data_IF_883499600694
#
_entry.id   IF_883499600694
#
_cell.length_a   1.000
_cell.length_b   1.000
_cell.length_c   1.000
_cell.angle_alpha   90.00
_cell.angle_beta   90.00
_cell.angle_gamma   90.00
#
_symmetry.space_group_name_H-M   'P 1'
#
loop_
_entity.id
_entity.type
_entity.pdbx_description
1 polymer ?
#
# COMPACT_ATOMS: atom_id res chain seq x y z
N UNK A 1 63.83 11.62 -1.56
CA UNK A 1 63.68 11.33 -2.51
C UNK A 1 62.19 10.88 -3.08
N UNK A 2 60.97 11.82 -2.95
CA UNK A 2 59.60 11.40 -2.63
C UNK A 2 59.14 11.75 -4.60
N UNK A 3 58.21 10.45 -5.24
CA UNK A 3 57.61 10.78 -6.61
C UNK A 3 56.69 10.87 -6.10
N UNK A 4 56.18 12.12 -6.49
CA UNK A 4 54.26 12.42 -6.00
C UNK A 4 53.64 11.50 -7.89
N UNK A 5 52.80 10.54 -7.31
CA UNK A 5 51.73 10.13 -8.03
C UNK A 5 50.47 10.64 -8.18
N UNK A 6 50.21 11.05 -9.44
CA UNK A 6 49.15 12.26 -9.47
C UNK A 6 48.32 10.99 -10.35
N UNK A 7 47.13 11.30 -9.32
CA UNK A 7 45.74 10.50 -9.41
C UNK A 7 45.12 11.09 -10.87
N UNK A 8 44.71 10.48 -11.65
CA UNK A 8 43.95 11.12 -12.65
C UNK A 8 42.53 10.64 -12.23
N UNK A 9 41.68 11.83 -12.62
CA UNK A 9 39.88 11.74 -12.69
C UNK A 9 39.70 11.15 -13.32
N UNK A 10 39.00 10.06 -13.89
CA UNK A 10 38.56 9.77 -14.65
C UNK A 10 36.87 10.86 -14.51
N UNK A 11 36.66 11.16 -15.67
CA UNK A 11 35.54 11.90 -16.14
C UNK A 11 34.59 10.65 -16.57
N UNK A 12 33.43 10.47 -16.01
CA UNK A 12 32.42 9.23 -16.43
C UNK A 12 31.47 10.58 -17.29
N UNK A 13 31.31 10.33 -18.69
CA UNK A 13 30.53 10.97 -19.76
C UNK A 13 29.00 10.64 -18.84
N UNK A 14 28.27 11.56 -18.55
CA UNK A 14 26.35 11.22 -18.46
C UNK A 14 25.96 11.44 -19.64
N UNK A 15 25.24 10.48 -20.59
CA UNK A 15 24.21 10.62 -21.60
C UNK A 15 23.28 9.39 -21.54
N UNK A 16 22.34 9.92 -20.84
CA UNK A 16 20.83 9.08 -20.83
C UNK A 16 20.80 8.61 -22.13
N UNK A 17 20.89 7.03 -21.30
CA UNK A 17 20.31 5.75 -22.37
C UNK A 17 18.72 5.64 -21.92
N UNK A 18 18.11 5.48 -21.32
CA UNK A 18 17.07 5.02 -20.31
C UNK A 18 16.03 4.46 -21.45
N UNK A 19 15.85 5.48 -22.66
CA UNK A 19 14.31 5.39 -23.11
C UNK A 19 14.19 4.58 -24.31
N UNK A 20 15.33 3.91 -24.87
CA UNK A 20 15.35 3.44 -26.09
C UNK A 20 14.99 1.81 -25.54
N UNK A 21 15.39 1.67 -24.32
CA UNK A 21 15.35 -0.05 -23.88
C UNK A 21 13.85 -0.02 -23.30
N UNK A 22 12.74 0.83 -22.97
CA UNK A 22 11.69 0.73 -22.70
C UNK A 22 10.70 0.08 -23.82
N UNK A 23 11.12 0.97 -25.07
CA UNK A 23 10.43 0.52 -26.14
C UNK A 23 10.71 -0.43 -26.41
N UNK A 24 12.20 -1.16 -26.73
CA UNK A 24 12.07 -2.42 -27.42
C UNK A 24 11.71 -3.00 -26.19
N UNK A 25 11.53 -3.47 -24.66
CA UNK A 25 10.88 -4.12 -24.26
C UNK A 25 9.55 -4.94 -24.50
N UNK A 26 8.96 -3.32 -24.91
CA UNK A 26 7.12 -3.79 -25.00
C UNK A 26 7.09 -4.27 -26.48
N UNK A 27 8.04 -4.37 -27.16
CA UNK A 27 7.74 -5.16 -28.47
C UNK A 27 8.57 -6.87 -28.77
N UNK A 28 9.20 -6.97 -27.16
CA UNK A 28 9.69 -8.16 -27.10
C UNK A 28 8.71 -8.69 -26.52
N UNK A 29 7.77 -8.65 -25.68
CA UNK A 29 6.88 -9.11 -25.01
C UNK A 29 6.02 -9.79 -25.89
N UNK A 30 5.84 -9.00 -26.97
CA UNK A 30 4.86 -9.84 -28.25
C UNK A 30 5.33 -10.96 -28.40
N UNK A 31 6.54 -11.11 -28.97
CA UNK A 31 7.54 -12.54 -29.29
C UNK A 31 7.88 -13.37 -28.29
N UNK A 32 8.07 -13.46 -26.97
CA UNK A 32 8.23 -14.34 -26.13
C UNK A 32 7.43 -14.96 -25.37
N UNK A 33 5.85 -15.41 -25.64
CA UNK A 33 5.19 -15.86 -25.14
C UNK A 33 5.11 -17.31 -25.88
N UNK A 34 5.71 -17.80 -26.18
CA UNK A 34 6.54 -19.25 -26.93
C UNK A 34 6.77 -20.39 -26.23
N UNK A 35 7.50 -20.20 -24.82
CA UNK A 35 7.77 -21.19 -24.20
C UNK A 35 8.03 -21.18 -22.60
N UNK A 36 7.01 -21.48 -21.92
CA UNK A 36 6.88 -22.93 -20.84
C UNK A 36 5.75 -22.31 -20.24
N UNK A 37 4.40 -23.08 -21.23
CA UNK A 37 3.59 -23.49 -20.26
C UNK A 37 3.35 -24.84 -19.40
N UNK A 38 3.36 -24.07 -18.15
CA UNK A 38 2.70 -24.98 -16.73
C UNK A 38 1.18 -25.06 -16.81
N UNK A 39 0.40 -25.97 -18.14
CA UNK A 39 -0.83 -26.24 -17.97
C UNK A 39 -1.15 -26.62 -16.86
N UNK A 40 -1.91 -26.00 -15.54
CA UNK A 40 -3.21 -26.59 -14.55
C UNK A 40 -4.22 -26.82 -15.32
N UNK A 41 -4.69 -27.29 -16.29
CA UNK A 41 -5.41 -27.54 -16.60
C UNK A 41 -6.69 -28.02 -15.57
N UNK A 42 -7.77 -27.30 -14.76
CA UNK A 42 -8.76 -27.40 -13.81
C UNK A 42 -9.79 -27.71 -14.80
N UNK A 43 -9.84 -29.00 -15.54
CA UNK A 43 -11.28 -29.37 -16.45
C UNK A 43 -12.45 -29.69 -14.97
N UNK A 44 -13.53 -28.45 -15.09
CA UNK A 44 -14.25 -28.62 -14.15
C UNK A 44 -15.86 -28.37 -15.39
N UNK A 45 -16.25 -29.59 -15.45
CA UNK A 45 -17.52 -29.14 -15.88
C UNK A 45 -18.53 -28.65 -15.58
N UNK A 46 -18.19 -27.37 -15.87
CA UNK A 46 -19.88 -26.39 -15.36
C UNK A 46 -20.76 -27.06 -16.49
N UNK A 47 -21.47 -27.41 -15.79
CA UNK A 47 -23.13 -27.42 -16.14
C UNK A 47 -23.54 -25.75 -16.02
N UNK A 48 -24.15 -25.46 -16.60
CA UNK A 48 -25.07 -24.01 -17.21
C UNK A 48 -24.90 -23.66 -16.46
N UNK A 49 -24.09 -23.00 -15.56
CA UNK A 49 -24.48 -21.58 -14.48
C UNK A 49 -24.37 -20.31 -15.28
N UNK A 50 -25.77 -20.59 -16.22
CA UNK A 50 -26.23 -19.22 -16.42
C UNK A 50 -26.53 -18.19 -15.69
N UNK A 51 -26.11 -17.63 -14.78
CA UNK A 51 -26.92 -15.92 -14.47
C UNK A 51 -27.75 -16.18 -13.48
N UNK A 52 -27.33 -17.55 -12.32
CA UNK A 52 -28.59 -17.74 -11.58
C UNK A 52 -28.12 -15.90 -10.88
N UNK A 53 -29.45 -14.93 -10.74
CA UNK A 53 -29.25 -13.70 -9.70
C UNK A 53 -28.46 -13.74 -8.83
N UNK A 54 -27.14 -13.30 -8.87
CA UNK A 54 -26.13 -12.56 -7.85
C UNK A 54 -27.41 -12.28 -6.53
N UNK A 55 -28.23 -12.27 -6.51
CA UNK A 55 -29.04 -11.67 -5.22
C UNK A 55 -29.20 -12.79 -4.20
N UNK A 56 -28.64 -13.95 -4.80
CA UNK A 56 -29.07 -15.17 -3.78
C UNK A 56 -27.93 -15.53 -3.20
N UNK A 57 -27.11 -14.89 -3.28
CA UNK A 57 -25.62 -14.94 -2.43
C UNK A 57 -25.89 -13.71 -1.19
N UNK A 58 -25.71 -14.81 -0.38
CA UNK A 58 -26.09 -14.60 1.11
C UNK A 58 -25.00 -13.37 1.82
N UNK A 59 -24.59 -11.83 0.94
CA UNK A 59 -23.54 -11.13 1.29
C UNK A 59 -23.88 -9.69 1.36
N UNK A 60 -23.15 -9.08 1.93
CA UNK A 60 -23.46 -7.38 1.97
C UNK A 60 -22.49 -6.98 0.67
N UNK A 61 -23.59 -6.38 0.05
CA UNK A 61 -23.45 -5.96 -1.52
C UNK A 61 -23.38 -4.34 -1.37
N UNK A 62 -22.67 -3.87 -1.90
CA UNK A 62 -22.31 -2.30 -2.12
C UNK A 62 -22.09 -2.00 -3.30
N UNK A 63 -22.62 -0.76 -4.16
CA UNK A 63 -21.97 -0.22 -5.91
C UNK A 63 -21.24 0.41 -5.63
N UNK A 64 -19.70 0.59 -6.52
CA UNK A 64 -18.97 1.04 -6.85
C UNK A 64 -19.22 3.56 -6.56
N UNK A 65 -20.68 3.37 -6.77
CA UNK A 65 -21.41 5.15 -6.70
C UNK A 65 -21.32 5.03 -4.97
N UNK A 66 -22.29 3.90 -4.26
CA UNK A 66 -22.27 4.25 -3.02
C UNK A 66 -20.89 4.27 -2.31
N UNK A 67 -19.76 3.25 -2.29
CA UNK A 67 -18.78 3.24 -1.92
C UNK A 67 -17.62 4.36 -2.11
N UNK A 68 -17.73 5.50 -3.69
CA UNK A 68 -17.51 6.55 -3.45
C UNK A 68 -17.71 8.28 -2.62
N UNK A 69 -19.12 7.70 -2.31
CA UNK A 69 -19.33 8.67 -1.55
C UNK A 69 -18.76 8.86 0.04
N UNK A 70 -18.30 7.16 0.70
CA UNK A 70 -17.44 7.27 1.73
C UNK A 70 -16.04 7.70 1.44
N UNK A 71 -15.24 7.43 0.51
CA UNK A 71 -13.73 7.25 0.09
C UNK A 71 -13.38 7.77 -1.56
N UNK A 72 -13.50 8.67 -2.36
CA UNK A 72 -13.74 8.37 -3.47
C UNK A 72 -12.44 7.91 -3.99
N UNK A 73 -11.27 7.90 -3.48
CA UNK A 73 -10.02 7.58 -4.09
C UNK A 73 -9.75 6.02 -3.87
N UNK A 74 -9.90 5.87 -2.13
CA UNK A 74 -9.47 4.39 -1.84
C UNK A 74 -10.74 3.32 -1.57
N UNK A 75 -10.49 2.37 -1.84
CA UNK A 75 -11.31 1.52 -1.69
C UNK A 75 -11.37 0.64 -0.38
N UNK A 76 -10.46 0.28 -0.23
CA UNK A 76 -10.45 -0.16 1.22
C UNK A 76 -11.01 0.29 2.36
N UNK A 77 -10.61 1.79 2.22
CA UNK A 77 -10.98 3.06 3.25
C UNK A 77 -13.07 2.82 2.93
N UNK A 78 -13.27 2.93 1.69
CA UNK A 78 -14.77 2.95 1.92
C UNK A 78 -15.36 1.80 2.05
N UNK A 79 -14.75 0.52 1.75
CA UNK A 79 -15.20 -1.02 2.67
C UNK A 79 -15.25 -0.68 3.93
N UNK A 80 -14.15 -0.10 4.86
CA UNK A 80 -14.54 -0.32 6.07
C UNK A 80 -15.29 0.76 6.73
N UNK A 81 -15.42 1.98 6.14
CA UNK A 81 -17.02 2.56 6.55
C UNK A 81 -18.44 1.97 6.09
N UNK A 82 -18.44 1.07 5.68
CA UNK A 82 -19.78 1.24 4.79
C UNK A 82 -19.70 -0.66 5.47
N UNK A 83 -18.81 -1.60 5.99
CA UNK A 83 -18.43 -2.66 6.31
C UNK A 83 -18.08 -2.57 7.71
N UNK A 84 -18.59 -2.53 8.51
CA UNK A 84 -18.41 -2.36 10.44
C UNK A 84 -17.62 -3.55 10.81
N UNK A 85 -18.22 -4.63 10.25
CA UNK A 85 -17.56 -5.80 10.89
C UNK A 85 -16.01 -6.15 10.36
N UNK A 86 -15.34 -5.10 9.60
CA UNK A 86 -14.58 -5.68 9.07
C UNK A 86 -13.21 -4.90 9.41
N UNK A 87 -12.35 -5.75 10.33
CA UNK A 87 -11.22 -4.88 11.13
C UNK A 87 -9.79 -4.91 10.51
N UNK A 88 -9.74 -3.44 10.35
CA UNK A 88 -8.23 -3.78 9.45
C UNK A 88 -7.51 -3.55 10.19
N UNK A 89 -6.30 -4.51 10.82
CA UNK A 89 -5.33 -4.91 12.00
C UNK A 89 -4.58 -3.37 12.07
N UNK A 90 -4.36 -3.15 14.05
CA UNK A 90 -4.03 -2.24 14.67
C UNK A 90 -2.83 -1.64 13.81
N UNK A 91 -2.13 -1.96 12.89
CA UNK A 91 -1.29 -1.18 11.95
C UNK A 91 -2.31 0.15 11.49
N UNK A 92 -3.41 -0.04 11.81
CA UNK A 92 -4.48 1.36 11.57
C UNK A 92 -3.81 2.41 12.19
N UNK A 93 -3.20 3.04 13.22
CA UNK A 93 -1.95 3.96 13.03
C UNK A 93 -1.43 4.61 11.88
N UNK A 94 -0.85 3.35 11.16
CA UNK A 94 -0.47 3.43 10.01
C UNK A 94 -0.65 3.46 8.89
N UNK A 95 -2.37 3.18 8.87
CA UNK A 95 -3.16 2.67 7.68
C UNK A 95 -3.81 4.20 7.31
N UNK A 96 -3.49 5.05 6.42
CA UNK A 96 -3.24 6.26 6.26
C UNK A 96 -2.64 7.36 6.61
N UNK A 97 -1.48 7.41 7.11
CA UNK A 97 -0.23 8.11 7.70
C UNK A 97 0.52 7.92 6.25
N UNK A 98 0.84 6.73 6.54
CA UNK A 98 1.93 6.21 5.34
C UNK A 98 0.91 5.54 3.69
N UNK A 99 1.39 6.21 2.71
CA UNK A 99 0.62 5.93 1.52
C UNK A 99 1.14 4.07 0.68
N UNK A 100 2.57 4.31 1.55
CA UNK A 100 3.18 2.58 1.46
C UNK A 100 2.58 1.62 2.05
N UNK A 101 1.77 1.69 2.91
CA UNK A 101 1.47 0.79 4.00
C UNK A 101 0.11 -0.30 3.13
N UNK A 102 0.45 -1.21 3.14
CA UNK A 102 -0.40 -2.57 2.71
C UNK A 102 -0.86 -3.59 3.72
N UNK A 103 -2.61 -3.51 4.13
CA UNK A 103 -2.42 -4.55 5.16
C UNK A 103 -2.26 -5.95 5.29
N UNK A 104 -1.54 -6.73 5.97
CA UNK A 104 -1.43 -8.32 6.72
C UNK A 104 -2.51 -8.61 6.98
N UNK A 105 -3.31 -7.93 7.69
CA UNK A 105 -4.50 -8.34 8.17
C UNK A 105 -5.78 -7.83 8.20
N UNK A 106 -6.87 -8.40 7.34
CA UNK A 106 -8.14 -8.13 7.61
C UNK A 106 -9.04 -9.49 8.14
N UNK A 107 -9.88 -8.83 9.00
CA UNK A 107 -11.16 -9.91 9.56
C UNK A 107 -12.51 -9.14 9.51
N UNK A 108 -13.14 -10.59 9.50
CA UNK A 108 -14.49 -9.97 8.96
C UNK A 108 -15.37 -10.94 10.98
N UNK A 109 -15.95 -10.18 11.73
CA UNK A 109 -16.26 -10.66 12.62
C UNK A 109 -14.94 -11.34 14.08
N UNK A 110 -13.72 -10.80 13.81
CA UNK A 110 -12.83 -11.11 15.02
C UNK A 110 -12.31 -12.56 14.03
N UNK A 111 -10.98 -12.58 14.29
CA UNK A 111 -9.91 -14.31 14.82
C UNK A 111 -10.76 -15.59 14.18
N UNK A 112 -11.01 -15.98 13.07
CA UNK A 112 -11.22 -17.41 12.93
C UNK A 112 -10.01 -18.37 13.37
N UNK A 113 -9.04 -17.99 12.94
CA UNK A 113 -7.82 -19.01 12.80
C UNK A 113 -7.21 -19.33 14.11
N UNK A 114 -6.34 -20.82 14.36
CA UNK A 114 -5.94 -21.34 15.67
C UNK A 114 -4.65 -21.09 15.10
N UNK A 115 -4.02 -20.78 13.86
CA UNK A 115 -2.53 -21.09 13.55
C UNK A 115 -2.16 -19.47 14.21
N UNK A 116 -2.53 -18.57 15.18
CA UNK A 116 -1.61 -17.58 15.38
C UNK A 116 -1.47 -16.40 14.38
N UNK A 117 -0.84 -15.34 14.77
CA UNK A 117 -0.65 -14.03 13.85
C UNK A 117 0.06 -14.39 13.32
N UNK A 118 1.15 -15.75 12.91
CA UNK A 118 2.40 -15.44 12.01
C UNK A 118 1.88 -15.39 10.53
N UNK A 119 1.03 -15.87 10.36
CA UNK A 119 0.88 -16.42 8.74
C UNK A 119 -0.51 -15.23 8.30
N UNK A 120 -0.74 -14.18 8.60
CA UNK A 120 -1.86 -13.02 8.53
C UNK A 120 -2.58 -13.68 7.75
N UNK A 121 -3.76 -13.13 8.18
CA UNK A 121 -5.53 -13.27 8.11
C UNK A 121 -5.96 -12.58 7.30
N UNK A 122 -5.89 -12.67 5.95
CA UNK A 122 -6.79 -12.33 4.73
C UNK A 122 -7.55 -12.59 4.32
N UNK A 123 -8.68 -12.03 3.92
CA UNK A 123 -9.82 -12.55 3.31
C UNK A 123 -9.29 -13.19 1.34
N UNK A 124 -10.03 -14.25 1.09
CA UNK A 124 -10.08 -14.34 0.00
C UNK A 124 -10.16 -12.65 -1.49
N UNK A 125 -9.57 -12.24 -2.19
CA UNK A 125 -9.81 -10.88 -3.32
C UNK A 125 -10.16 -11.43 -4.29
N UNK A 126 -11.43 -11.52 -4.95
CA UNK A 126 -11.77 -11.65 -6.27
C UNK A 126 -11.89 -10.44 -7.10
N UNK A 127 -11.28 -10.41 -8.44
CA UNK A 127 -12.12 -9.72 -9.26
C UNK A 127 -12.27 -9.82 -10.87
N UNK A 128 -13.56 -9.88 -11.07
CA UNK A 128 -14.43 -10.57 -12.28
C UNK A 128 -13.93 -11.85 -12.29
N UNK A 129 -13.81 -12.50 -11.45
CA UNK A 129 -13.70 -13.69 -10.90
C UNK A 129 -12.18 -14.24 -11.03
N UNK A 130 -11.08 -13.23 -11.32
CA UNK A 130 -10.18 -13.69 -11.02
C UNK A 130 -9.35 -13.68 -9.14
N UNK A 131 -8.57 -14.51 -8.57
CA UNK A 131 -8.09 -13.76 -7.77
C UNK A 131 -6.99 -13.05 -7.58
N UNK A 132 -6.81 -12.01 -6.99
CA UNK A 132 -5.58 -10.85 -6.60
C UNK A 132 -5.22 -10.54 -5.60
N UNK A 133 -4.19 -10.17 -5.16
CA UNK A 133 -3.23 -10.10 -4.13
C UNK A 133 -3.80 -8.40 -3.06
N UNK A 134 -3.45 -8.70 -2.15
CA UNK A 134 -3.84 -7.10 -1.39
C UNK A 134 -3.40 -6.32 -1.57
N UNK A 135 -2.03 -5.98 -1.57
CA UNK A 135 -1.06 -4.69 -2.73
C UNK A 135 -2.45 -4.39 -3.91
N UNK A 136 -2.28 -5.32 -4.78
CA UNK A 136 -3.31 -5.44 -5.91
C UNK A 136 -4.42 -4.32 -5.26
N UNK A 137 -5.13 -5.32 -4.47
CA UNK A 137 -6.71 -4.73 -4.04
C UNK A 137 -6.39 -2.80 -3.35
N UNK A 138 -5.45 -2.42 -2.43
CA UNK A 138 -5.05 -1.58 -1.91
C UNK A 138 -4.60 -0.38 -3.23
N UNK A 139 -4.19 -1.27 -4.16
CA UNK A 139 -3.95 0.23 -5.09
C UNK A 139 -5.22 0.07 -6.24
N UNK A 140 -6.23 -0.79 -6.66
CA UNK A 140 -7.11 -0.86 -7.12
C UNK A 140 -8.51 0.36 -6.97
N UNK A 141 -8.52 0.75 -8.25
CA UNK A 141 -9.23 1.80 -8.56
C UNK A 141 -10.50 1.91 -8.57
N UNK A 142 -10.99 2.29 -7.41
CA UNK A 142 -12.59 2.39 -6.84
C UNK A 142 -13.55 2.96 -8.17
N UNK A 143 -12.89 3.68 -9.30
CA UNK A 143 -13.47 4.41 -10.49
C UNK A 143 -13.96 2.75 -11.05
N UNK A 144 -13.47 2.21 -11.64
CA UNK A 144 -13.75 0.96 -12.14
C UNK A 144 -14.26 -0.14 -11.63
N UNK A 145 -15.35 -0.30 -10.11
CA UNK A 145 -15.72 -0.77 -9.50
C UNK A 145 -17.19 -0.81 -9.82
N UNK A 146 -17.92 -1.50 -10.16
CA UNK A 146 -19.79 -2.01 -10.84
C UNK A 146 -20.11 -2.14 -9.00
N UNK A 147 -19.74 -3.19 -8.25
CA UNK A 147 -20.11 -3.73 -7.28
C UNK A 147 -18.88 -4.20 -6.08
N UNK A 148 -19.14 -4.21 -5.78
CA UNK A 148 -18.52 -5.43 -4.02
C UNK A 148 -19.34 -5.97 -3.51
N UNK A 149 -18.78 -7.26 -3.16
CA UNK A 149 -19.43 -8.22 -2.42
C UNK A 149 -18.89 -8.93 -1.66
N UNK A 150 -19.28 -8.94 -0.62
CA UNK A 150 -18.57 -9.44 1.22
C UNK A 150 -19.32 -10.08 1.41
N UNK A 151 -18.61 -11.56 1.43
CA UNK A 151 -18.94 -13.10 1.87
C UNK A 151 -18.15 -13.15 3.57
N UNK A 152 -19.22 -13.33 4.56
CA UNK A 152 -18.44 -13.61 5.73
C UNK A 152 -18.41 -15.00 5.96
N UNK A 153 -20.30 -15.35 5.45
CA UNK A 153 -20.83 -16.93 6.36
C UNK A 153 -20.25 -17.94 5.58
N UNK A 154 -20.16 -19.09 6.10
CA UNK A 154 -19.76 -20.27 5.18
C UNK A 154 -20.18 -20.60 4.24
N UNK A 155 -21.55 -20.17 4.11
CA UNK A 155 -22.28 -20.91 3.06
C UNK A 155 -22.15 -19.82 2.03
N UNK A 156 -21.66 -18.94 1.69
CA UNK A 156 -21.59 -17.37 0.85
C UNK A 156 -20.15 -18.10 0.41
N UNK A 157 -18.79 -18.63 1.48
CA UNK A 157 -17.41 -18.70 0.99
C UNK A 157 -17.51 -19.94 0.50
N UNK A 158 -18.65 -21.54 0.88
CA UNK A 158 -18.53 -22.42 0.26
C UNK A 158 -18.02 -22.65 -1.28
N UNK A 159 -18.18 -21.57 -1.79
CA UNK A 159 -18.23 -21.57 -3.65
C UNK A 159 -17.12 -21.70 -4.30
N UNK A 160 -16.14 -20.82 -2.86
CA UNK A 160 -14.44 -20.51 -3.21
C UNK A 160 -13.50 -21.48 -2.46
N UNK A 161 -14.37 -22.08 -1.56
CA UNK A 161 -13.49 -23.43 -1.31
C UNK A 161 -12.84 -22.93 -0.18
N UNK A 162 -11.48 -24.22 0.88
CA UNK A 162 -11.12 -23.45 1.72
C UNK A 162 -10.27 -22.43 1.66
N UNK A 163 -10.08 -21.71 0.90
CA UNK A 163 -9.29 -20.41 1.11
C UNK A 163 -9.79 -19.44 1.47
N UNK A 164 -11.49 -19.51 0.85
CA UNK A 164 -12.31 -18.68 1.54
C UNK A 164 -12.83 -18.46 3.64
N UNK A 165 -12.06 -19.29 4.25
CA UNK A 165 -12.16 -19.35 5.61
C UNK A 165 -11.90 -18.26 6.05
N UNK A 166 -11.64 -17.37 5.87
CA UNK A 166 -11.73 -15.44 6.36
C UNK A 166 -12.74 -15.13 5.24
N UNK A 167 -13.26 -15.01 4.94
CA UNK A 167 -13.99 -14.33 4.20
C UNK A 167 -13.91 -14.16 2.80
N UNK A 168 -14.78 -13.56 1.66
CA UNK A 168 -14.18 -13.48 0.34
C UNK A 168 -14.66 -11.84 0.01
N UNK A 169 -13.92 -11.15 -0.41
CA UNK A 169 -14.32 -9.64 -1.18
C UNK A 169 -14.58 -10.16 -3.14
N UNK A 170 -15.12 -10.18 -3.32
CA UNK A 170 -15.88 -10.40 -5.07
C UNK A 170 -16.35 -8.28 -5.17
N UNK A 171 -15.42 -8.74 -6.02
CA UNK A 171 -15.25 -6.98 -7.29
C UNK A 171 -15.79 -7.57 -8.19
N UNK A 172 -16.68 -6.65 -8.86
CA UNK A 172 -17.08 -6.70 -10.10
C UNK A 172 -17.09 -5.14 -10.73
N UNK A 173 -16.55 -5.64 -12.30
CA UNK A 173 -15.54 -3.83 -12.67
C UNK A 173 -16.87 -3.86 -13.53
N UNK A 174 -16.92 -2.38 -13.92
CA UNK A 174 -17.62 -1.85 -14.65
C UNK A 174 -17.78 -2.18 -16.24
N UNK A 175 -18.85 -3.14 -16.96
CA UNK A 175 -18.93 -3.42 -18.20
C UNK A 175 -18.86 -2.46 -19.21
N UNK A 176 -17.88 -2.97 -20.47
CA UNK A 176 -18.00 -1.80 -21.32
C UNK A 176 -19.00 -1.54 -22.36
N UNK A 177 -19.12 -0.57 -22.65
CA UNK A 177 -20.36 -0.52 -23.82
C UNK A 177 -20.32 -0.09 -25.07
N UNK A 178 -20.89 -0.95 -25.77
CA UNK A 178 -20.42 -0.49 -27.16
C UNK A 178 -20.95 0.93 -27.90
N UNK A 179 -20.17 1.49 -28.74
CA UNK A 179 -20.53 2.94 -29.64
C UNK A 179 -19.00 3.28 -30.14
N UNK A 180 -19.74 4.51 -30.23
CA UNK A 180 -18.30 5.45 -30.73
C UNK A 180 -17.66 5.51 -30.10
N UNK A 181 -16.27 5.97 -30.27
CA UNK A 181 -15.09 6.18 -29.49
C UNK A 181 -15.42 7.33 -28.50
N UNK A 182 -14.99 6.77 -26.91
CA UNK A 182 -15.15 7.29 -25.76
C UNK A 182 -14.07 7.95 -25.47
N UNK A 183 -13.72 8.94 -25.17
CA UNK A 183 -12.37 9.39 -24.08
C UNK A 183 -13.09 9.78 -22.55
N UNK A 184 -12.81 9.27 -21.79
CA UNK A 184 -12.63 10.08 -20.26
C UNK A 184 -11.47 10.52 -19.85
N UNK A 185 -11.23 11.91 -19.56
CA UNK A 185 -10.39 12.23 -18.84
C UNK A 185 -10.99 12.32 -17.12
N UNK A 186 -10.48 11.76 -16.22
CA UNK A 186 -10.62 11.77 -14.45
C UNK A 186 -9.37 12.90 -13.58
N UNK A 187 -9.95 13.85 -13.19
CA UNK A 187 -9.24 14.17 -11.76
C UNK A 187 -9.90 13.77 -10.46
N UNK A 188 -9.11 13.08 -9.98
CA UNK A 188 -9.54 13.30 -8.02
C UNK A 188 -8.24 13.83 -7.28
N UNK A 189 -8.33 14.72 -6.62
CA UNK A 189 -7.85 15.69 -5.65
C UNK A 189 -8.11 15.71 -4.26
N UNK A 190 -7.73 15.55 -3.37
CA UNK A 190 -7.87 15.51 -1.98
C UNK A 190 -6.54 15.86 -1.02
N UNK A 191 -7.15 16.97 0.31
CA UNK A 191 -6.29 17.46 1.13
C UNK A 191 -6.33 16.18 2.24
N UNK A 192 -5.29 15.53 2.69
CA UNK A 192 -5.09 15.00 4.01
C UNK A 192 -5.31 16.00 5.06
N UNK A 193 -5.59 15.94 6.74
CA UNK A 193 -5.41 16.46 7.56
C UNK A 193 -5.40 15.46 9.10
N UNK A 194 -4.45 15.45 9.36
CA UNK A 194 -4.51 14.74 10.88
C UNK A 194 -5.80 15.65 11.51
N UNK A 195 -6.60 14.57 12.12
CA UNK A 195 -7.30 14.69 13.34
C UNK A 195 -6.49 14.15 14.82
N UNK A 196 -6.54 15.19 15.33
CA UNK A 196 -5.69 15.18 16.50
C UNK A 196 -6.59 15.68 17.84
N UNK A 197 -7.60 15.62 17.50
CA UNK A 197 -8.71 16.66 18.83
C UNK A 197 -8.58 15.49 19.87
N UNK A 198 -9.00 14.12 19.46
CA UNK A 198 -9.03 13.17 20.25
C UNK A 198 -7.68 12.84 21.03
N UNK A 199 -6.69 13.30 21.11
CA UNK A 199 -5.49 13.42 21.58
C UNK A 199 -5.42 14.46 22.85
N UNK A 200 -5.79 13.78 24.09
CA UNK A 200 -5.52 15.08 25.64
C UNK A 200 -4.48 14.87 26.12
N UNK A 201 -3.49 14.94 25.69
CA UNK A 201 -1.92 14.95 26.47
C UNK A 201 -1.56 15.94 27.53
N UNK A 202 -1.20 15.56 28.29
CA UNK A 202 -0.29 16.46 29.39
C UNK A 202 0.85 17.72 28.09
N UNK A 203 0.38 18.87 28.57
CA UNK A 203 1.44 20.21 28.52
C UNK A 203 2.61 20.01 29.25
N UNK A 204 3.82 20.95 28.72
CA UNK A 204 5.52 20.85 29.88
C UNK A 204 4.95 21.34 31.33
N UNK A 205 4.24 21.99 31.84
CA UNK A 205 3.72 22.98 32.96
C UNK A 205 2.76 22.24 33.35
N UNK A 206 2.12 20.72 33.11
CA UNK A 206 1.11 20.03 34.04
C UNK A 206 2.15 18.82 33.85
N UNK A 207 2.88 18.23 33.15
CA UNK A 207 3.53 17.34 33.03
C UNK A 207 4.90 17.44 34.45
N UNK A 208 5.25 18.43 33.87
CA UNK A 208 6.36 18.48 34.96
C UNK A 208 5.71 18.99 36.61
N UNK A 209 4.58 19.97 36.57
CA UNK A 209 3.85 19.61 38.03
C UNK A 209 3.82 18.24 38.70
N UNK A 210 3.22 17.59 37.86
CA UNK A 210 2.58 16.00 38.09
C UNK A 210 4.17 15.02 38.35
N UNK A 211 5.22 15.74 37.94
CA UNK A 211 6.59 14.67 38.15
C UNK A 211 7.20 15.26 39.22
N UNK A 212 6.60 16.52 39.76
CA UNK A 212 7.05 17.14 40.94
C UNK A 212 6.19 16.66 42.15
N UNK A 213 5.71 16.93 41.93
CA UNK A 213 4.93 16.02 42.90
C UNK A 213 4.94 14.95 43.51
N UNK A 214 4.92 14.33 42.19
CA UNK A 214 5.85 12.49 42.59
C UNK A 214 7.50 12.59 43.30
N UNK A 215 7.58 13.40 43.70
CA UNK A 215 9.15 13.82 43.99
C UNK A 215 10.15 13.50 42.86
N UNK A 216 10.02 13.56 41.80
CA UNK A 216 11.29 13.37 40.90
C UNK A 216 12.29 13.86 40.84
N UNK A 217 11.71 15.32 41.20
CA UNK A 217 12.89 16.85 41.57
C UNK A 217 13.35 16.60 42.05
N UNK A 218 13.45 15.73 43.53
CA UNK A 218 13.70 15.87 45.18
C UNK A 218 14.95 15.57 44.68
N UNK A 219 15.81 16.69 45.45
CA UNK A 219 17.53 16.89 45.44
C UNK A 219 17.95 18.34 44.05
N UNK A 220 16.79 17.99 43.12
CA UNK A 220 17.40 18.44 41.53
C UNK A 220 16.48 19.62 40.99
N UNK A 221 16.19 20.84 42.20
CA UNK A 221 15.96 22.02 41.43
C UNK A 221 15.87 22.61 40.06
N UNK A 222 17.57 22.25 39.92
CA UNK A 222 18.14 22.91 38.72
C UNK A 222 17.52 22.48 37.44
N UNK A 223 16.97 21.00 37.83
CA UNK A 223 16.76 20.37 36.11
C UNK A 223 15.42 20.57 35.27
N UNK A 224 14.56 20.73 37.49
CA UNK A 224 13.17 20.91 37.14
C UNK A 224 13.60 22.16 36.26
N UNK A 225 14.18 23.64 36.96
CA UNK A 225 13.69 24.93 36.26
C UNK A 225 14.56 24.94 34.82
N UNK A 226 15.32 24.06 34.44
CA UNK A 226 15.88 24.23 33.32
C UNK A 226 14.42 23.73 32.35
N UNK A 227 14.57 22.59 32.72
CA UNK A 227 12.93 21.65 31.67
C UNK A 227 11.62 22.60 31.48
N UNK A 228 11.77 23.56 32.87
CA UNK A 228 10.79 24.55 32.76
C UNK A 228 10.78 25.54 31.38
N UNK A 229 12.48 26.19 31.84
CA UNK A 229 12.83 27.13 30.61
C UNK A 229 12.87 26.52 29.18
N UNK A 230 12.44 25.00 29.24
CA UNK A 230 12.99 24.73 27.86
C UNK A 230 11.20 24.82 27.24
N UNK A 231 10.35 25.17 27.61
CA UNK A 231 9.10 25.62 27.04
C UNK A 231 7.93 24.37 26.78
N UNK A 232 6.94 24.31 25.96
CA UNK A 232 6.41 23.27 25.79
C UNK A 232 6.57 23.14 24.29
N UNK A 233 6.82 22.14 23.55
CA UNK A 233 7.09 21.41 22.22
C UNK A 233 5.51 20.15 21.85
N UNK A 234 4.98 20.71 20.89
CA UNK A 234 3.53 19.70 20.40
C UNK A 234 4.16 18.56 19.90
N UNK A 235 4.62 17.65 20.11
CA UNK A 235 5.28 16.40 19.60
C UNK A 235 4.53 15.76 18.26
N UNK A 236 3.32 15.72 18.87
CA UNK A 236 2.46 14.99 17.69
C UNK A 236 2.48 15.65 16.65
N UNK A 237 2.77 17.00 16.31
CA UNK A 237 2.77 17.79 15.47
C UNK A 237 4.05 17.93 14.68
N UNK A 238 5.04 17.18 15.21
CA UNK A 238 6.33 17.45 14.45
C UNK A 238 6.39 16.48 13.68
N UNK A 239 6.15 15.08 13.43
CA UNK A 239 6.11 14.18 12.38
C UNK A 239 5.27 14.67 10.92
N UNK A 240 3.96 15.25 11.41
CA UNK A 240 2.71 15.59 10.48
C UNK A 240 3.46 16.56 9.29
N UNK A 241 2.01 16.53 8.51
CA UNK A 241 2.17 17.64 7.33
C UNK A 241 1.00 17.13 6.38
N UNK A 242 0.15 18.28 5.69
CA UNK A 242 -1.11 18.24 5.16
C UNK A 242 -1.05 17.77 4.15
N UNK A 243 -0.32 16.63 2.93
CA UNK A 243 -0.26 16.45 1.90
C UNK A 243 -2.09 17.02 1.16
N UNK A 244 -1.47 17.40 -0.40
CA UNK A 244 -2.50 17.29 -1.00
C UNK A 244 -1.91 16.05 -1.86
N UNK A 245 -3.07 15.30 -2.09
CA UNK A 245 -3.02 14.24 -2.89
C UNK A 245 -4.03 14.38 -4.48
N UNK A 246 -3.27 13.74 -5.70
CA UNK A 246 -3.80 13.96 -6.69
C UNK A 246 -3.76 12.42 -7.64
N UNK A 247 -5.13 12.16 -8.72
CA UNK A 247 -4.91 11.13 -9.55
C UNK A 247 -5.44 12.01 -10.68
N UNK A 248 -4.43 11.43 -11.97
CA UNK A 248 -5.04 11.35 -12.98
C UNK A 248 -5.50 9.96 -14.13
N UNK A 249 -6.77 10.26 -14.30
CA UNK A 249 -7.04 8.84 -15.66
C UNK A 249 -7.10 9.19 -16.56
N UNK A 250 -6.61 8.75 -17.26
CA UNK A 250 -6.93 8.73 -19.02
C UNK A 250 -7.81 7.52 -19.30
N UNK A 251 -8.70 7.38 -19.86
CA UNK A 251 -9.33 6.20 -20.33
C UNK A 251 -10.06 6.02 -21.79
N UNK A 252 -9.84 5.13 -22.64
CA UNK A 252 -10.55 5.49 -23.94
C UNK A 252 -11.60 4.12 -23.90
N UNK A 253 -12.70 4.03 -24.74
CA UNK A 253 -13.28 2.92 -24.87
C UNK A 253 -14.29 3.20 -25.92
N UNK A 254 -14.37 2.07 -26.92
CA UNK A 254 -15.11 1.87 -28.07
C UNK A 254 -15.50 0.64 -28.69
N UNK A 255 -16.30 0.66 -29.80
CA UNK A 255 -16.39 -0.91 -30.50
C UNK A 255 -18.51 -0.85 -30.79
N UNK A 256 -18.23 -2.29 -31.39
CA UNK A 256 -19.19 -2.39 -31.60
C UNK A 256 -19.87 -3.91 -30.44
N UNK A 257 -21.11 -4.84 -31.15
CA UNK A 257 -21.80 -5.72 -30.60
C UNK A 257 -20.69 -6.95 -30.44
N UNK A 258 -19.58 -7.10 -31.53
CA UNK A 258 -18.66 -7.95 -31.75
C UNK A 258 -17.30 -7.98 -31.10
N UNK A 259 -16.39 -6.69 -31.00
CA UNK A 259 -15.76 -6.39 -30.62
C UNK A 259 -15.67 -5.17 -29.84
N UNK A 260 -15.12 -5.23 -28.53
CA UNK A 260 -15.25 -3.85 -26.97
C UNK A 260 -13.97 -4.04 -26.75
N UNK A 261 -13.46 -2.41 -26.81
CA UNK A 261 -12.11 -2.16 -26.55
C UNK A 261 -11.89 -0.88 -25.67
N UNK A 262 -11.08 -1.52 -24.32
CA UNK A 262 -11.11 -0.26 -23.67
C UNK A 262 -9.36 -0.40 -23.47
N UNK A 263 -9.15 0.98 -23.33
CA UNK A 263 -7.70 1.42 -22.81
C UNK A 263 -7.35 2.53 -21.51
N UNK A 264 -6.42 2.60 -20.64
CA UNK A 264 -6.36 3.31 -19.49
C UNK A 264 -5.25 3.69 -18.94
N UNK A 265 -4.86 4.84 -18.68
CA UNK A 265 -3.64 5.30 -18.05
C UNK A 265 -4.34 5.72 -16.58
N UNK A 266 -3.22 5.74 -15.41
CA UNK A 266 -3.51 6.13 -14.18
C UNK A 266 -2.18 6.50 -13.66
N UNK A 267 -2.22 7.66 -12.96
CA UNK A 267 -0.72 8.35 -12.71
C UNK A 267 -1.21 9.32 -11.16
N UNK A 268 -0.69 8.56 -10.59
CA UNK A 268 -0.40 9.41 -9.03
C UNK A 268 0.75 10.18 -8.44
N UNK A 269 1.54 10.92 -9.43
CA UNK A 269 2.16 11.40 -9.48
C UNK A 269 3.14 12.18 -7.79
N UNK A 270 4.24 12.23 -7.28
CA UNK A 270 3.98 12.90 -6.22
C UNK A 270 3.33 12.52 -4.65
N UNK A 271 2.49 12.04 -5.06
CA UNK A 271 1.48 11.80 -3.39
C UNK A 271 1.87 11.53 -2.34
N UNK A 272 2.01 12.65 -1.38
CA UNK A 272 2.66 12.15 0.31
C UNK A 272 1.29 12.02 0.88
N UNK A 273 2.34 11.01 2.08
CA UNK A 273 1.43 10.79 3.35
C UNK A 273 1.62 11.88 4.11
N UNK A 274 0.44 11.66 5.06
CA UNK A 274 0.62 12.28 6.40
C UNK A 274 1.45 12.23 7.48
N UNK A 275 2.41 11.92 7.10
CA UNK A 275 3.60 11.32 8.07
C UNK A 275 4.74 12.12 6.93
N UNK A 276 5.76 13.23 7.32
CA UNK A 276 6.57 13.64 7.07
C UNK A 276 7.33 13.03 5.74
N UNK A 277 8.35 13.26 5.01
CA UNK A 277 8.62 12.40 4.04
C UNK A 277 8.42 10.77 3.57
N UNK A 278 7.26 10.16 3.93
CA UNK A 278 6.66 9.25 3.33
C UNK A 278 6.31 9.68 1.75
N UNK A 279 6.02 8.91 0.90
CA UNK A 279 5.61 9.25 -0.90
C UNK A 279 5.47 8.15 -1.60
N UNK A 280 4.27 7.90 -2.16
CA UNK A 280 3.74 7.02 -3.35
C UNK A 280 3.57 7.76 -4.27
N UNK A 281 3.96 6.85 -5.95
CA UNK A 281 4.48 7.26 -7.09
C UNK A 281 3.70 5.43 -7.53
N UNK A 282 2.37 6.20 -8.45
CA UNK A 282 1.50 4.83 -8.95
C UNK A 282 1.42 5.38 -9.96
N UNK A 283 2.18 4.55 -11.46
CA UNK A 283 1.88 4.81 -12.46
C UNK A 283 1.19 3.38 -13.36
N UNK A 284 -0.15 3.19 -13.77
CA UNK A 284 -0.70 2.20 -14.34
C UNK A 284 -1.25 2.43 -16.33
N UNK A 285 -0.90 1.38 -16.85
CA UNK A 285 -1.68 1.04 -18.19
C UNK A 285 -1.93 0.14 -18.12
N UNK A 286 -3.54 -0.21 -18.29
CA UNK A 286 -4.05 -1.34 -18.71
C UNK A 286 -5.00 -1.17 -20.02
N UNK A 287 -5.49 -2.31 -20.84
CA UNK A 287 -6.05 -2.68 -22.17
C UNK A 287 -7.18 -3.59 -21.61
N UNK A 288 -7.86 -4.06 -22.08
CA UNK A 288 -9.16 -4.79 -22.38
C UNK A 288 -10.28 -4.98 -23.66
N UNK A 289 -9.72 -6.12 -24.26
CA UNK A 289 -10.77 -6.50 -25.78
C UNK A 289 -11.51 -7.48 -25.56
N UNK A 290 -12.51 -7.44 -25.44
CA UNK A 290 -13.71 -8.69 -25.61
C UNK A 290 -13.92 -8.37 -26.98
N UNK A 291 -14.21 -9.71 -27.33
CA UNK A 291 -14.41 -10.26 -28.78
C UNK A 291 -15.13 -11.52 -28.64
N UNK A 292 -16.77 -11.19 -29.32
CA UNK A 292 -17.84 -12.10 -29.42
C UNK A 292 -18.47 -12.29 -30.27
N UNK A 293 -18.99 -13.49 -31.18
CA UNK A 293 -19.50 -13.57 -31.83
C UNK A 293 -20.63 -14.88 -31.43
N UNK A 294 -21.16 -15.51 -32.42
CA UNK A 294 -22.08 -16.09 -32.33
C UNK A 294 -21.66 -17.70 -31.19
N UNK A 295 -20.34 -18.24 -31.23
CA UNK A 295 -20.04 -19.26 -31.09
C UNK A 295 -18.82 -19.05 -29.83
N UNK A 296 -18.19 -18.13 -29.92
CA UNK A 296 -17.46 -17.75 -29.07
C UNK A 296 -16.84 -16.23 -28.71
N UNK A 297 -16.36 -16.26 -27.19
CA UNK A 297 -16.32 -15.33 -26.73
C UNK A 297 -15.02 -15.20 -25.90
N UNK A 298 -14.07 -14.47 -26.24
CA UNK A 298 -13.07 -14.24 -26.09
C UNK A 298 -12.94 -12.67 -25.14
N UNK A 299 -12.26 -13.09 -23.83
CA UNK A 299 -11.79 -11.50 -23.29
C UNK A 299 -10.41 -12.06 -22.75
N UNK A 300 -10.19 -10.63 -23.51
CA UNK A 300 -8.24 -10.47 -23.19
C UNK A 300 -7.95 -9.17 -22.33
N UNK A 301 -7.30 -9.36 -20.90
CA UNK A 301 -7.06 -8.00 -20.22
C UNK A 301 -5.72 -7.94 -19.75
N UNK A 302 -5.00 -7.31 -20.37
CA UNK A 302 -3.36 -6.75 -19.28
C UNK A 302 -3.40 -5.49 -18.93
N UNK A 303 -2.63 -5.39 -17.82
CA UNK A 303 -2.56 -4.41 -16.79
C UNK A 303 -0.85 -4.44 -16.24
N UNK A 304 -0.50 -3.26 -16.27
CA UNK A 304 1.23 -3.24 -15.43
C UNK A 304 0.88 -1.68 -14.66
N UNK A 305 1.49 -2.48 -13.43
CA UNK A 305 1.84 -1.12 -12.98
C UNK A 305 3.15 -0.76 -12.18
N UNK A 306 3.29 0.23 -11.87
CA UNK A 306 5.02 0.80 -11.63
C UNK A 306 4.57 1.63 -10.31
N UNK A 307 5.16 1.05 -9.61
CA UNK A 307 4.62 1.84 -7.91
C UNK A 307 6.31 2.68 -7.51
N UNK A 308 6.54 3.49 -7.00
CA UNK A 308 7.82 4.14 -5.52
C UNK A 308 7.16 4.62 -4.58
N UNK A 309 7.53 3.60 -4.10
CA UNK A 309 7.29 3.76 -2.50
C UNK A 309 8.57 4.71 -1.87
N UNK A 310 8.34 5.70 -0.96
CA UNK A 310 9.50 5.85 0.39
C UNK A 310 8.81 6.45 1.01
N UNK A 311 9.56 5.56 2.56
CA UNK A 311 9.16 5.46 3.49
C UNK A 311 9.32 6.56 4.86
N UNK A 312 8.42 6.86 5.31
CA UNK A 312 8.55 8.14 6.36
C UNK A 312 9.68 7.87 7.21
N UNK A 313 10.84 9.00 7.21
CA UNK A 313 11.90 8.60 8.27
C UNK A 313 11.62 8.85 9.38
N UNK A 314 10.47 9.65 10.07
CA UNK A 314 10.26 9.95 10.98
C UNK A 314 9.67 8.51 11.71
N UNK A 315 9.57 7.86 11.44
CA UNK A 315 9.11 6.10 12.17
C UNK A 315 7.72 5.75 12.69
N UNK A 316 7.66 5.91 13.58
CA UNK A 316 5.92 5.23 13.98
C UNK A 316 5.22 6.85 14.84
N UNK A 317 4.10 6.99 14.42
CA UNK A 317 3.71 8.37 15.13
C UNK A 317 3.49 7.99 16.41
N UNK A 318 2.90 6.83 17.27
CA UNK A 318 3.18 6.37 18.55
C UNK A 318 4.37 7.29 19.42
N UNK A 319 5.35 7.15 19.04
CA UNK A 319 6.63 7.01 19.55
C UNK A 319 6.81 8.65 19.88
N UNK A 320 5.88 9.41 19.00
CA UNK A 320 5.80 11.16 19.57
C UNK A 320 4.73 11.40 20.54
N UNK A 321 4.25 10.16 21.00
CA UNK A 321 3.19 10.61 22.20
C UNK A 321 3.91 10.20 23.58
N UNK A 322 4.61 9.62 23.02
CA UNK A 322 5.50 9.00 24.31
C UNK A 322 6.78 10.17 24.42
N UNK A 323 7.03 11.00 24.02
CA UNK A 323 8.03 12.25 24.61
C UNK A 323 7.58 13.15 25.11
N UNK A 324 7.92 13.65 25.89
CA UNK A 324 7.78 14.13 27.12
C UNK A 324 7.73 16.21 26.24
N UNK A 325 6.45 17.13 27.25
CA UNK A 325 6.57 17.83 26.11
C UNK A 325 7.68 18.97 26.05
N UNK A 326 8.26 18.56 27.40
CA UNK A 326 9.39 19.92 27.46
C UNK A 326 10.71 19.47 27.31
N UNK A 327 11.17 18.65 26.03
CA UNK A 327 11.91 18.37 25.46
C UNK A 327 11.78 19.30 24.46
N UNK A 328 13.18 20.37 23.83
CA UNK A 328 12.88 21.26 22.22
C UNK A 328 13.63 19.95 21.29
N UNK A 329 13.23 20.42 20.10
CA UNK A 329 13.56 20.07 19.08
C UNK A 329 14.94 20.07 19.12
N UNK A 330 15.70 19.47 18.19
CA UNK A 330 17.65 19.77 18.50
C UNK A 330 18.11 20.22 19.47
N UNK A 331 17.37 19.88 20.62
CA UNK A 331 18.00 20.15 21.83
C UNK A 331 18.67 19.00 22.58
N UNK A 332 20.03 18.29 22.34
CA UNK A 332 20.44 17.21 22.78
C UNK A 332 20.51 16.33 21.36
N UNK A 333 21.66 15.70 21.96
CA UNK A 333 22.32 14.28 20.76
C UNK A 333 21.29 13.25 20.91
N UNK A 334 21.75 12.37 20.73
CA UNK A 334 20.92 10.88 21.10
C UNK A 334 19.63 10.33 21.85
N UNK A 335 20.00 11.20 22.76
CA UNK A 335 18.99 11.08 24.35
C UNK A 335 18.25 12.08 24.32
N UNK A 336 16.81 12.04 23.59
CA UNK A 336 15.89 13.41 24.58
C UNK A 336 14.15 12.64 24.69
N UNK A 337 14.33 11.33 25.03
CA UNK A 337 12.75 10.65 25.68
C UNK A 337 13.33 9.71 26.89
N UNK A 338 12.75 10.45 27.90
CA UNK A 338 12.16 9.72 28.95
C UNK A 338 11.35 8.84 28.69
N UNK A 339 10.90 7.29 28.86
CA UNK A 339 10.13 6.53 29.04
C UNK A 339 9.52 6.61 30.28
N UNK A 340 8.89 5.95 30.45
CA UNK A 340 8.50 5.27 32.26
C UNK A 340 8.25 4.24 31.88
N UNK A 341 8.85 2.98 32.24
CA UNK A 341 8.79 1.44 32.00
C UNK A 341 8.71 1.16 33.20
N UNK A 342 8.28 0.13 33.96
CA UNK A 342 8.22 -0.57 35.01
C UNK A 342 9.49 0.00 35.70
N UNK A 343 9.39 1.31 36.56
CA UNK A 343 9.70 1.95 37.69
C UNK A 343 11.34 2.41 36.82
N UNK A 344 11.88 2.05 35.77
CA UNK A 344 12.83 2.84 35.49
C UNK A 344 12.94 3.86 34.28
N UNK A 345 13.51 4.58 34.34
CA UNK A 345 13.65 6.01 33.69
C UNK A 345 14.23 5.43 32.33
N UNK A 346 14.33 4.59 31.19
CA UNK A 346 15.24 4.62 29.93
C UNK A 346 15.79 5.82 29.23
N UNK A 347 16.41 6.35 28.77
CA UNK A 347 17.21 7.20 28.09
C UNK A 347 16.50 6.89 26.73
N UNK A 348 15.35 6.88 25.84
CA UNK A 348 15.30 6.37 24.77
C UNK A 348 15.99 7.24 23.59
N UNK A 349 16.03 6.79 22.39
CA UNK A 349 16.46 7.85 21.78
C UNK A 349 15.58 8.50 20.93
N UNK A 350 15.32 9.90 20.64
CA UNK A 350 14.47 10.73 20.08
C UNK A 350 13.75 9.56 18.87
N UNK A 351 12.44 9.76 17.99
CA UNK A 351 12.56 9.79 17.02
C UNK A 351 12.64 10.64 16.24
N UNK A 352 12.89 12.10 16.50
CA UNK A 352 13.08 13.35 15.73
C UNK A 352 14.39 13.18 15.29
N UNK A 353 15.44 12.97 16.20
CA UNK A 353 16.75 12.79 16.18
C UNK A 353 17.25 11.28 14.61
N UNK A 354 16.54 10.24 15.17
CA UNK A 354 16.45 9.34 13.77
C UNK A 354 15.95 9.85 12.41
N UNK A 355 15.20 10.95 12.59
CA UNK A 355 14.61 11.22 11.30
C UNK A 355 15.32 12.50 10.85
N UNK A 356 16.19 12.55 11.32
CA UNK A 356 17.59 13.49 10.99
C UNK A 356 18.98 13.50 10.07
N UNK A 357 18.41 11.80 9.91
CA UNK A 357 19.76 11.01 9.73
C UNK A 357 19.34 10.81 8.56
N UNK A 358 20.99 10.44 7.61
CA UNK A 358 20.73 10.14 6.07
C UNK A 358 20.00 8.89 6.00
N UNK A 359 19.14 8.01 6.67
CA UNK A 359 18.85 6.82 6.75
C UNK A 359 17.29 7.12 5.64
N UNK A 360 16.94 6.12 4.73
CA UNK A 360 16.08 6.08 3.84
C UNK A 360 15.72 4.52 3.81
N UNK A 361 14.30 4.42 3.61
CA UNK A 361 13.63 2.83 2.93
C UNK A 361 13.32 3.27 1.48
N UNK A 362 13.46 2.67 0.78
CA UNK A 362 13.01 3.07 -0.84
C UNK A 362 12.56 1.66 -1.39
N UNK A 363 10.91 1.49 -2.18
CA UNK A 363 10.97 0.31 -2.95
C UNK A 363 10.34 0.61 -4.04
N UNK A 364 10.43 -0.19 -5.07
CA UNK A 364 9.80 -0.01 -6.22
C UNK A 364 9.48 -1.83 -6.45
N UNK A 365 8.12 -1.11 -7.62
CA UNK A 365 7.30 -2.83 -7.79
C UNK A 365 6.58 -2.54 -9.10
N UNK A 366 7.03 -2.97 -9.97
CA UNK A 366 6.20 -3.80 -11.03
C UNK A 366 5.89 -4.63 -11.53
N UNK A 367 4.31 -4.58 -11.62
CA UNK A 367 3.63 -5.92 -11.63
C UNK A 367 3.02 -5.78 -12.93
N UNK A 368 3.05 -7.00 -13.63
CA UNK A 368 2.56 -7.25 -15.08
C UNK A 368 1.31 -8.14 -14.59
N UNK A 369 0.28 -7.95 -15.34
CA UNK A 369 -0.92 -8.96 -15.16
C UNK A 369 -1.78 -9.39 -16.54
N UNK A 370 -1.63 -10.14 -16.87
CA UNK A 370 -2.71 -10.85 -18.19
C UNK A 370 -4.19 -11.77 -17.71
N UNK A 371 -4.68 -11.64 -18.60
CA UNK A 371 -6.11 -12.67 -17.93
C UNK A 371 -6.62 -12.52 -19.04
N UNK A 372 -6.52 -13.85 -19.48
CA UNK A 372 -7.29 -13.92 -20.59
C UNK A 372 -8.67 -15.30 -20.39
N UNK A 373 -10.10 -15.01 -20.80
CA UNK A 373 -11.25 -15.63 -20.42
C UNK A 373 -11.64 -16.21 -22.42
N UNK A 374 -11.33 -17.40 -22.40
CA UNK A 374 -12.30 -17.50 -23.47
C UNK A 374 -13.26 -18.37 -23.44
N UNK A 375 -14.36 -18.62 -23.95
CA UNK A 375 -15.98 -19.70 -23.54
C UNK A 375 -15.98 -19.71 -25.64
N UNK A 376 -15.96 -20.99 -25.87
CA UNK A 376 -16.44 -21.73 -27.02
C UNK A 376 -17.56 -22.70 -27.12
N UNK A 377 -19.03 -22.09 -27.58
CA UNK A 377 -19.54 -22.91 -28.25
C UNK A 377 -19.34 -23.70 -29.03
N UNK A 378 -19.02 -25.14 -29.22
CA UNK A 378 -18.75 -26.28 -29.73
C UNK A 378 -19.84 -26.75 -30.51
N UNK A 379 -20.80 -27.01 -29.90
CA UNK A 379 -22.41 -27.71 -30.26
C UNK A 379 -23.86 -26.63 -29.45
N UNK A 380 -24.53 -26.97 -29.78
CA UNK A 380 -25.64 -26.69 -28.88
C UNK A 380 -26.11 -26.82 -27.43
N UNK A 381 -25.73 -27.63 -26.94
CA UNK A 381 -25.12 -28.61 -25.76
C UNK A 381 -23.58 -28.80 -25.25
N UNK A 382 -22.84 -28.43 -25.75
CA UNK A 382 -21.29 -28.43 -25.69
C UNK A 382 -20.68 -26.78 -25.42
N UNK A 383 -20.27 -27.03 -24.33
CA UNK A 383 -19.34 -25.24 -23.90
C UNK A 383 -18.49 -25.67 -23.16
N UNK A 384 -17.25 -25.30 -24.37
CA UNK A 384 -15.75 -25.24 -23.34
C UNK A 384 -15.50 -23.71 -23.02
N UNK A 385 -15.18 -23.76 -21.66
CA UNK A 385 -14.73 -22.60 -21.34
C UNK A 385 -13.19 -22.73 -20.70
N UNK A 386 -12.14 -21.75 -20.70
CA UNK A 386 -11.07 -21.51 -19.99
C UNK A 386 -10.42 -20.25 -19.33
N UNK A 387 -9.67 -20.28 -18.34
CA UNK A 387 -9.65 -19.21 -17.88
C UNK A 387 -8.49 -19.20 -17.76
N UNK A 388 -6.88 -18.00 -17.99
CA UNK A 388 -5.71 -18.12 -17.95
C UNK A 388 -5.57 -16.73 -17.06
N UNK A 389 -4.47 -16.61 -16.54
CA UNK A 389 -4.10 -15.64 -15.40
C UNK A 389 -2.20 -15.67 -15.72
N UNK A 390 -1.77 -14.73 -16.14
CA UNK A 390 -0.20 -14.83 -15.68
C UNK A 390 -0.16 -13.48 -14.93
N UNK A 391 0.78 -13.62 -14.06
CA UNK A 391 1.05 -12.48 -13.29
C UNK A 391 2.56 -12.60 -13.15
N UNK A 392 3.25 -11.57 -13.35
CA UNK A 392 4.79 -11.58 -13.02
C UNK A 392 5.03 -10.04 -11.84
N UNK A 393 5.69 -10.01 -10.85
CA UNK A 393 6.14 -9.24 -9.87
C UNK A 393 7.46 -8.68 -9.92
N UNK A 394 8.11 -7.45 -9.61
CA UNK A 394 9.65 -7.54 -9.68
C UNK A 394 9.42 -6.34 -8.51
N UNK A 395 9.91 -6.75 -7.70
CA UNK A 395 10.04 -5.89 -6.34
C UNK A 395 11.30 -5.33 -6.39
N UNK A 396 11.77 -4.47 -5.97
CA UNK A 396 13.41 -3.60 -5.61
C UNK A 396 13.16 -2.94 -3.97
N UNK A 397 13.38 -3.33 -3.31
CA UNK A 397 13.52 -2.53 -2.25
C UNK A 397 15.23 -2.65 -1.39
N UNK A 398 15.14 -0.92 -1.61
CA UNK A 398 16.67 -0.42 -0.89
C UNK A 398 16.66 0.85 0.16
N UNK A 399 17.43 -0.10 1.27
CA UNK A 399 17.18 0.01 2.82
C UNK A 399 18.43 0.65 2.95
N UNK A 400 18.71 1.82 3.24
CA UNK A 400 20.26 2.23 4.37
C UNK A 400 19.75 3.14 5.82
N UNK A 401 20.43 2.30 6.70
CA UNK A 401 20.26 2.55 8.12
C UNK A 401 21.53 3.60 7.89
N UNK A 402 21.84 4.74 8.70
CA UNK A 402 23.08 5.44 9.52
C UNK A 402 23.74 4.68 10.51
N UNK A 403 24.78 5.00 10.59
CA UNK A 403 25.90 4.41 11.30
C UNK A 403 25.83 4.78 13.12
N UNK A 404 24.79 6.29 12.94
CA UNK A 404 24.71 7.50 14.03
C UNK A 404 23.12 6.65 14.12
N UNK A 405 22.53 5.61 13.51
CA UNK A 405 21.15 5.18 13.96
C UNK A 405 21.36 4.34 15.94
N UNK A 406 20.59 4.95 16.71
CA UNK A 406 20.55 4.18 17.91
C UNK A 406 20.25 2.42 17.64
N UNK A 407 20.28 1.69 16.14
CA UNK A 407 20.18 0.89 15.41
C UNK A 407 21.51 -0.20 15.97
N UNK A 408 22.49 0.85 15.68
CA UNK A 408 23.59 0.65 16.28
C UNK A 408 24.96 0.80 17.46
N UNK A 409 23.83 1.35 18.11
CA UNK A 409 24.22 1.83 19.70
C UNK A 409 25.14 0.84 20.94
N UNK A 410 24.53 -0.29 20.18
CA UNK A 410 25.00 -1.55 21.29
C UNK A 410 26.78 -2.42 20.26
N UNK A 411 27.20 -1.38 19.40
CA UNK A 411 28.57 -2.08 18.76
C UNK A 411 29.69 -0.70 19.41
N UNK A 412 30.91 -1.56 19.89
CA UNK A 412 31.77 -0.56 19.68
C UNK A 412 31.95 0.47 18.80
N UNK A 413 32.79 1.93 19.25
CA UNK A 413 32.36 2.83 18.19
C UNK A 413 32.95 2.57 17.04
N UNK A 414 34.54 2.10 17.52
CA UNK A 414 35.74 1.40 16.04
C UNK A 414 35.27 0.44 15.10
N UNK A 415 33.71 0.04 15.49
CA UNK A 415 32.67 -0.99 14.70
C UNK A 415 31.38 -0.40 13.90
N UNK A 416 31.03 1.04 14.43
CA UNK A 416 30.48 1.44 13.99
C UNK A 416 30.10 2.45 12.83
N UNK A 417 31.05 2.57 12.64
CA UNK A 417 31.55 3.83 11.55
C UNK A 417 31.72 2.48 10.49
N UNK A 418 31.66 1.26 10.32
CA UNK A 418 31.68 0.34 9.48
C UNK A 418 30.67 -0.45 9.33
N UNK A 419 29.63 -0.35 10.04
CA UNK A 419 28.16 -1.13 9.93
C UNK A 419 27.21 -0.26 9.64
N UNK A 420 27.30 0.60 8.71
CA UNK A 420 26.25 1.72 7.80
C UNK A 420 25.89 0.45 7.11
N UNK A 421 24.75 -0.16 7.45
CA UNK A 421 23.69 -1.47 7.07
C UNK A 421 22.88 -1.01 5.33
N UNK A 422 23.58 -1.44 4.55
CA UNK A 422 22.89 -1.34 2.96
C UNK A 422 22.11 -2.51 2.30
N UNK A 423 21.18 -2.45 2.59
CA UNK A 423 20.48 -3.53 1.94
C UNK A 423 19.18 -3.66 0.89
N UNK A 424 19.71 -4.08 -0.01
CA UNK A 424 19.09 -4.49 -1.85
C UNK A 424 18.53 -5.75 -1.64
N UNK A 425 16.81 -5.74 -2.01
CA UNK A 425 16.34 -7.15 -1.99
C UNK A 425 15.50 -7.08 -3.53
#
# INVERSE_FOLDING_TARGET
MIKLLRGKKRKYPGKSRSNIFVWRAIFGVMILVGSSVLVAAQTGIKKNVQTRDEKAILGNSFSGNQLKRFHPTNLLKALQVVEPSMIIDRAEEWYGSDPNYVPTEITFRGVKTILGKEGGVLPLIIVDGYEISMDRLADFDINRVERVTILKDATGTAIYGVRAGNGVIAITTKKMQAGSLRLYYRFDGGIDVADLSSYDIMNASQKLALEKSMGMYDGNDALYQERLRNGNTNWLKVPLQTPFRHKHQLEIEGGDSSILYRAYFLATPGNKGVMKGSKRDHYAIGTRLDYRNSKLYVRDALRIDVIYGKESPYGVFQDYMLINPYYRKGSGGQHSASVMGEGTFSEQVSPYYEASLSSFSKSRATRVMNTLNMTWQIMEHLELSGNFTFTKDFNKFDQYISFKSEYFSDLPLDSAELAGQYKIR
#
